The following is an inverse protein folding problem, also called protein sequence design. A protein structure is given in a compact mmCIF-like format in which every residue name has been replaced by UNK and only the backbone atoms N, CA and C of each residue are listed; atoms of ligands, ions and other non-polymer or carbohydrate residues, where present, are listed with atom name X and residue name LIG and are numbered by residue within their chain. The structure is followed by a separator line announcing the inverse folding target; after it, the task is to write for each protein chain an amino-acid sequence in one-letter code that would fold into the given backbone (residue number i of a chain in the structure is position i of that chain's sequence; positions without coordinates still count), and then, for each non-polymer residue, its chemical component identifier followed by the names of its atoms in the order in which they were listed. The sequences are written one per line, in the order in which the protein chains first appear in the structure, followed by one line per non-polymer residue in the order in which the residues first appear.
data_IF_650865355819
#
_entry.id   IF_650865355819
#
_cell.length_a   1.000
_cell.length_b   1.000
_cell.length_c   1.000
_cell.angle_alpha   90.00
_cell.angle_beta   90.00
_cell.angle_gamma   90.00
#
_symmetry.space_group_name_H-M   'P 1'
#
loop_
_entity.id
_entity.type
_entity.pdbx_description
1 polymer ?
#
# COMPACT_ATOMS: atom_id res chain seq x y z
N UNK A 1 -8.66 9.02 18.20
CA UNK A 1 -7.84 7.76 18.99
C UNK A 1 -8.80 6.10 18.26
N UNK A 2 -7.74 5.80 17.44
CA UNK A 2 -8.36 4.72 16.07
C UNK A 2 -8.86 3.78 17.49
N UNK A 3 -9.56 2.54 16.75
CA UNK A 3 -9.72 1.21 17.11
C UNK A 3 -8.51 0.32 17.12
N UNK A 4 -7.99 -0.32 18.15
CA UNK A 4 -6.73 -1.11 18.07
C UNK A 4 -6.96 -1.63 17.29
N UNK A 5 -5.52 -1.88 16.51
CA UNK A 5 -4.97 -2.55 15.56
C UNK A 5 -5.27 -3.94 16.09
N UNK A 6 -6.41 -4.62 16.16
CA UNK A 6 -6.80 -6.54 16.21
C UNK A 6 -7.60 -6.67 15.38
N UNK A 7 -7.69 -7.79 15.18
CA UNK A 7 -8.68 -8.79 15.12
C UNK A 7 -9.83 -8.02 14.76
N UNK A 8 -10.65 -7.39 15.60
CA UNK A 8 -11.92 -7.41 15.95
C UNK A 8 -12.48 -6.20 15.39
N UNK A 9 -11.23 -5.24 14.77
CA UNK A 9 -11.06 -3.87 14.16
C UNK A 9 -11.05 -4.58 12.61
N UNK A 10 -10.14 -5.08 12.28
CA UNK A 10 -10.11 -5.97 11.09
C UNK A 10 -11.16 -6.78 10.76
N UNK A 11 -11.82 -7.67 11.92
CA UNK A 11 -13.28 -7.75 11.12
C UNK A 11 -14.56 -6.90 10.85
N UNK A 12 -14.56 -6.20 11.44
CA UNK A 12 -15.65 -4.52 11.45
C UNK A 12 -15.14 -4.46 10.31
N UNK A 13 -14.07 -3.56 9.58
CA UNK A 13 -13.45 -3.11 8.54
C UNK A 13 -13.94 -4.42 6.90
N UNK A 14 -13.66 -5.48 7.24
CA UNK A 14 -14.54 -6.46 6.33
C UNK A 14 -15.62 -6.19 5.40
N UNK A 15 -16.45 -5.68 6.33
CA UNK A 15 -17.89 -5.06 6.07
C UNK A 15 -18.11 -4.18 5.14
N UNK A 16 -16.87 -3.42 4.36
CA UNK A 16 -16.87 -1.89 3.90
C UNK A 16 -16.86 -2.46 2.11
N UNK A 17 -15.84 -3.40 2.28
CA UNK A 17 -15.93 -3.91 0.52
C UNK A 17 -16.36 -5.38 0.47
N UNK A 18 -17.02 -5.44 -0.94
CA UNK A 18 -17.98 -6.88 -1.45
C UNK A 18 -17.18 -7.35 -2.50
N UNK A 19 -16.17 -6.65 -3.11
CA UNK A 19 -15.75 -6.89 -4.74
C UNK A 19 -15.08 -8.44 -4.25
N UNK A 20 -15.17 -9.39 -4.88
CA UNK A 20 -14.45 -10.70 -4.81
C UNK A 20 -13.11 -10.82 -5.22
N UNK A 21 -12.33 -9.76 -5.98
CA UNK A 21 -11.02 -9.62 -6.26
C UNK A 21 -10.40 -8.69 -5.29
N UNK A 22 -10.98 -8.55 -4.09
CA UNK A 22 -10.83 -7.54 -2.46
C UNK A 22 -10.32 -9.34 -1.71
N UNK A 23 -9.32 -9.59 -1.41
CA UNK A 23 -8.74 -10.76 -0.42
C UNK A 23 -8.32 -9.63 0.45
N UNK A 24 -9.07 -10.05 1.93
CA UNK A 24 -8.68 -9.51 3.05
C UNK A 24 -7.90 -10.65 3.99
N UNK A 25 -6.89 -10.30 4.67
CA UNK A 25 -6.51 -11.03 5.78
C UNK A 25 -5.83 -10.39 7.13
N UNK A 26 -6.08 -10.52 8.31
CA UNK A 26 -5.29 -9.82 9.33
C UNK A 26 -3.90 -10.30 9.77
N UNK A 27 -3.36 -9.40 9.46
CA UNK A 27 -1.21 -9.63 9.72
C UNK A 27 -1.25 -9.18 10.84
N UNK A 28 -1.25 -10.23 12.38
CA UNK A 28 -1.43 -9.28 13.51
C UNK A 28 0.17 -9.61 13.53
N UNK A 29 1.49 -9.73 13.01
CA UNK A 29 2.86 -9.27 13.11
C UNK A 29 3.49 -8.05 12.08
N UNK A 30 2.59 -7.46 11.25
CA UNK A 30 2.61 -6.66 10.28
C UNK A 30 3.71 -6.72 9.50
N UNK A 31 3.93 -8.15 9.21
CA UNK A 31 4.94 -9.01 8.37
C UNK A 31 4.87 -8.28 7.05
N UNK A 32 3.99 -7.92 6.39
CA UNK A 32 3.91 -7.45 5.18
C UNK A 32 4.00 -6.15 4.80
N UNK A 33 3.43 -5.25 6.04
CA UNK A 33 4.09 -3.89 5.60
C UNK A 33 5.66 -3.49 6.40
N UNK A 34 5.91 -4.31 7.52
CA UNK A 34 7.47 -4.43 7.47
C UNK A 34 8.76 -4.92 6.01
N UNK A 35 8.26 -6.31 5.78
CA UNK A 35 8.60 -6.31 4.48
C UNK A 35 8.91 -5.12 3.40
N UNK A 36 7.76 -4.61 2.90
CA UNK A 36 7.46 -3.29 2.24
C UNK A 36 8.37 -2.41 2.45
N UNK A 37 8.30 -2.06 3.89
CA UNK A 37 9.50 -0.78 4.30
C UNK A 37 10.89 -1.01 4.12
N UNK A 38 11.30 -2.18 4.09
CA UNK A 38 12.60 -3.13 4.25
C UNK A 38 13.28 -3.19 2.30
N UNK A 39 11.80 -3.10 1.70
CA UNK A 39 12.23 -2.76 0.03
C UNK A 39 11.98 -2.18 -0.54
N UNK A 40 11.17 -0.58 -0.17
CA UNK A 40 11.38 0.41 -0.31
C UNK A 40 12.46 1.54 0.43
N UNK A 41 12.76 2.67 -1.12
CA UNK A 41 13.83 3.81 0.32
C UNK A 41 12.86 4.51 1.06
N UNK A 42 11.77 3.65 2.21
CA UNK A 42 11.27 4.65 2.80
C UNK A 42 12.47 4.59 4.59
N UNK A 43 11.74 5.64 5.40
CA UNK A 43 12.64 5.83 6.41
C UNK A 43 11.07 5.56 7.23
N UNK A 44 10.83 4.39 7.19
CA UNK A 44 9.47 3.65 8.16
C UNK A 44 9.86 2.27 8.48
N UNK A 45 9.26 1.96 9.60
CA UNK A 45 9.78 0.45 10.23
C UNK A 45 8.53 -0.60 9.87
N UNK A 46 7.13 0.23 9.23
CA UNK A 46 6.32 -0.62 8.70
C UNK A 46 5.78 0.35 7.72
N UNK A 47 5.74 0.03 6.59
CA UNK A 47 4.63 0.67 5.29
C UNK A 47 2.90 0.51 5.71
N UNK A 48 2.25 1.27 5.78
CA UNK A 48 0.79 1.69 5.77
C UNK A 48 0.72 2.93 4.41
N UNK A 49 -0.26 2.97 4.67
CA UNK A 49 -1.33 3.87 3.39
C UNK A 49 -0.31 3.77 2.37
N UNK A 50 -0.11 2.61 1.67
CA UNK A 50 1.11 2.46 0.38
C UNK A 50 0.07 2.09 -0.71
N UNK A 51 0.77 2.92 -1.97
CA UNK A 51 0.05 1.90 -3.34
C UNK A 51 1.04 1.66 -4.04
N UNK A 52 1.26 0.57 -4.61
CA UNK A 52 2.20 -0.25 -5.40
C UNK A 52 1.50 -0.44 -6.93
N UNK A 53 2.86 -0.39 -7.59
CA UNK A 53 2.04 -0.34 -8.98
C UNK A 53 3.16 -1.93 -9.86
N UNK A 54 2.66 -2.51 -9.99
CA UNK A 54 3.25 -3.40 -11.31
C UNK A 54 2.63 -3.30 -12.33
N UNK A 55 3.86 -3.38 -13.54
CA UNK A 55 3.46 -3.99 -15.18
C UNK A 55 3.30 -5.44 -15.08
N UNK A 56 1.89 -5.70 -16.02
CA UNK A 56 1.44 -6.97 -16.75
C UNK A 56 2.54 -7.68 -16.99
N UNK A 57 2.33 -8.98 -16.03
CA UNK A 57 3.16 -10.16 -16.32
C UNK A 57 4.06 -10.23 -14.78
N UNK A 58 4.35 -9.31 -14.18
CA UNK A 58 4.19 -9.74 -12.81
C UNK A 58 4.11 -10.19 -12.14
N UNK A 59 4.77 -11.88 -11.50
CA UNK A 59 4.67 -13.04 -10.31
C UNK A 59 4.79 -12.02 -8.98
N UNK A 60 4.01 -12.20 -7.92
CA UNK A 60 4.61 -12.24 -6.77
C UNK A 60 5.34 -14.05 -6.42
N UNK A 61 6.78 -14.17 -6.12
CA UNK A 61 7.23 -15.42 -5.40
C UNK A 61 7.35 -15.46 -4.37
N UNK A 62 9.03 -15.67 -4.35
CA UNK A 62 9.65 -15.51 -2.80
C UNK A 62 9.38 -14.54 -2.14
N UNK A 63 9.94 -13.33 -3.24
CA UNK A 63 10.21 -11.90 -3.04
C UNK A 63 9.10 -11.03 -3.52
N UNK A 64 9.00 -10.12 -2.72
CA UNK A 64 8.51 -8.55 -3.27
C UNK A 64 9.17 -8.38 -4.80
N UNK A 65 8.41 -8.16 -6.02
CA UNK A 65 9.04 -7.56 -7.24
C UNK A 65 9.09 -5.94 -6.79
N UNK A 66 10.25 -5.45 -7.23
CA UNK A 66 10.51 -3.89 -7.33
C UNK A 66 9.13 -3.61 -8.24
N UNK A 67 7.94 -2.36 -7.70
CA UNK A 67 7.31 -1.59 -8.16
C UNK A 67 7.79 -0.72 -9.52
N UNK A 68 7.35 -0.61 -10.43
CA UNK A 68 7.04 0.10 -11.24
C UNK A 68 7.39 1.29 -11.14
N UNK A 69 6.43 2.10 -9.84
CA UNK A 69 5.67 3.10 -9.39
C UNK A 69 5.32 2.53 -8.11
N UNK A 70 5.24 3.87 -7.38
CA UNK A 70 4.98 2.93 -5.86
C UNK A 70 4.54 4.89 -5.18
N UNK A 71 3.49 5.31 -4.04
CA UNK A 71 3.53 6.13 -3.15
C UNK A 71 2.57 5.70 -2.02
N UNK A 72 2.82 6.70 -0.93
CA UNK A 72 2.42 6.54 0.04
C UNK A 72 2.19 7.89 1.00
N UNK A 73 1.27 8.02 1.96
CA UNK A 73 0.71 8.76 3.13
C UNK A 73 0.90 9.24 4.17
N UNK A 74 2.16 8.21 4.41
CA UNK A 74 3.10 8.49 6.25
C UNK A 74 3.61 9.69 6.20
N UNK A 75 2.89 10.59 6.41
CA UNK A 75 3.77 11.71 6.95
C UNK A 75 4.42 12.17 8.36
N UNK A 76 3.77 10.94 9.18
CA UNK A 76 4.46 11.05 10.38
C UNK A 76 5.86 10.09 10.23
N UNK A 77 6.24 9.23 9.46
CA UNK A 77 7.31 8.29 9.60
C UNK A 77 8.01 8.73 8.21
N UNK A 78 7.54 9.41 7.33
CA UNK A 78 8.38 9.51 5.43
C UNK A 78 7.97 11.22 5.05
N UNK A 79 7.21 12.08 5.49
CA UNK A 79 6.43 12.77 5.25
C UNK A 79 7.04 13.98 4.43
N UNK A 80 8.77 13.81 4.01
CA UNK A 80 9.50 14.47 3.17
C UNK A 80 10.03 13.85 1.66
N UNK A 81 9.86 12.78 1.82
CA UNK A 81 9.65 11.34 1.00
C UNK A 81 9.09 12.08 -0.27
N UNK A 82 9.87 12.18 -1.30
CA UNK A 82 9.03 12.37 -3.09
C UNK A 82 7.78 11.55 -3.36
N UNK A 83 7.83 10.39 -2.66
CA UNK A 83 6.75 9.64 -2.92
C UNK A 83 5.58 9.72 -2.21
N UNK A 84 5.56 10.50 -0.78
CA UNK A 84 4.64 11.14 -0.19
C UNK A 84 3.57 11.80 -1.19
N UNK A 85 2.39 11.51 -0.57
CA UNK A 85 1.12 12.00 -1.39
C UNK A 85 -0.02 12.04 -0.70
N UNK A 86 -0.78 12.93 -0.61
CA UNK A 86 -1.87 13.02 -0.16
C UNK A 86 -3.31 13.99 -1.14
N UNK A 87 -4.39 14.41 0.03
CA UNK A 87 -5.67 14.62 -0.77
C UNK A 87 -5.56 14.88 -2.54
N UNK A 88 -5.72 15.73 -3.07
CA UNK A 88 -6.01 15.60 -4.61
C UNK A 88 -4.52 15.17 -5.08
N UNK A 89 -3.35 15.58 -4.84
CA UNK A 89 -2.04 14.87 -5.23
C UNK A 89 -1.98 13.80 -5.81
N UNK A 90 -2.22 13.01 -4.37
CA UNK A 90 -2.50 11.76 -4.07
C UNK A 90 -3.32 10.82 -5.45
N UNK A 91 -4.85 11.77 -5.36
CA UNK A 91 -5.48 10.92 -5.92
C UNK A 91 -5.12 11.17 -8.02
N UNK A 92 -5.01 12.10 -7.94
CA UNK A 92 -4.21 12.79 -9.28
C UNK A 92 -2.59 11.72 -9.86
N UNK A 93 -2.16 11.16 -8.40
CA UNK A 93 -0.87 10.53 -8.75
C UNK A 93 -1.41 9.19 -9.11
N UNK A 94 -2.48 8.42 -8.62
CA UNK A 94 -3.43 7.15 -8.74
C UNK A 94 -3.96 7.09 -10.34
N UNK A 95 -3.89 8.49 -10.54
CA UNK A 95 -5.20 8.09 -12.19
C UNK A 95 -4.12 8.07 -13.15
N UNK A 96 -2.74 8.56 -13.00
CA UNK A 96 -1.62 8.83 -13.67
C UNK A 96 -1.18 7.23 -14.11
N UNK A 97 -0.73 6.79 -12.85
CA UNK A 97 -0.31 5.31 -12.59
C UNK A 97 -0.86 4.27 -13.04
N UNK A 98 -2.05 4.62 -13.03
CA UNK A 98 -2.81 3.28 -13.68
C UNK A 98 -2.83 3.35 -15.11
N UNK A 99 -3.11 4.58 -15.27
CA UNK A 99 -3.23 5.26 -17.15
C UNK A 99 -1.81 4.42 -17.70
N UNK A 100 -0.96 4.51 -16.90
CA UNK A 100 0.23 4.25 -18.19
C UNK A 100 0.70 2.63 -17.95
N UNK A 101 0.29 1.94 -16.55
CA UNK A 101 0.05 0.52 -16.82
C UNK A 101 -1.08 -0.10 -18.02
N UNK A 102 -2.52 0.70 -18.05
CA UNK A 102 -3.70 -0.18 -19.03
C UNK A 102 -2.62 0.72 -20.50
N UNK A 103 -2.00 1.35 -20.92
CA UNK A 103 -1.58 2.08 -22.40
C UNK A 103 -0.03 1.03 -22.52
N UNK A 104 0.29 0.06 -21.62
CA UNK A 104 1.46 -1.12 -22.08
C UNK A 104 0.32 -2.54 -22.58
#
# INVERSE_FOLDING_TARGET
MNAKDDMTAAKKALQDFRDERIIHFYDSQQSSGKLIANDLPLNAKVAWDIYLFYPRGVTWEDRIPQPSKWMHQMSDTDGDSEYHRTGDDLVNGLYRATKLLVSE
#
